data_IF_061330872914
#
_entry.id   IF_061330872914
#
_cell.length_a   1.000
_cell.length_b   1.000
_cell.length_c   1.000
_cell.angle_alpha   90.00
_cell.angle_beta   90.00
_cell.angle_gamma   90.00
#
_symmetry.space_group_name_H-M   'P 1'
#
loop_
_entity.id
_entity.type
_entity.pdbx_description
1 polymer ?
#
# COMPACT_ATOMS: atom_id res chain seq x y z
N UNK A 1 30.29 -30.89 -22.20
CA UNK A 1 28.87 -31.82 -21.99
C UNK A 1 28.05 -31.79 -20.45
N UNK A 2 29.32 -31.83 -19.52
CA UNK A 2 28.88 -31.99 -18.41
C UNK A 2 27.72 -31.18 -17.66
N UNK A 3 28.14 -29.96 -17.98
CA UNK A 3 27.94 -28.28 -17.52
C UNK A 3 26.26 -28.37 -17.68
N UNK A 4 25.92 -28.48 -18.92
CA UNK A 4 24.66 -28.45 -19.19
C UNK A 4 23.88 -29.83 -18.77
N UNK A 5 24.28 -31.10 -18.53
CA UNK A 5 23.33 -32.38 -18.25
C UNK A 5 23.52 -31.78 -16.64
N UNK A 6 24.29 -31.32 -15.81
CA UNK A 6 24.35 -31.40 -14.30
C UNK A 6 24.03 -29.91 -13.98
N UNK A 7 23.75 -29.31 -15.03
CA UNK A 7 23.77 -27.49 -14.90
C UNK A 7 22.09 -27.38 -15.29
N UNK A 8 21.94 -28.31 -15.93
CA UNK A 8 19.93 -27.82 -16.23
C UNK A 8 19.36 -27.37 -15.57
N UNK A 9 19.15 -27.91 -14.37
CA UNK A 9 18.23 -27.26 -13.54
C UNK A 9 17.86 -25.97 -13.26
N UNK A 10 19.62 -25.72 -12.85
CA UNK A 10 19.99 -24.29 -12.29
C UNK A 10 19.51 -23.47 -13.51
N UNK A 11 20.04 -23.53 -14.27
CA UNK A 11 19.82 -22.57 -15.96
C UNK A 11 18.33 -22.45 -16.28
N UNK A 12 17.79 -23.64 -15.95
CA UNK A 12 15.80 -23.69 -16.29
C UNK A 12 15.29 -22.57 -15.47
N UNK A 13 16.12 -22.79 -13.92
CA UNK A 13 15.18 -21.96 -12.90
C UNK A 13 15.84 -20.54 -12.74
N UNK A 14 16.80 -20.00 -13.13
CA UNK A 14 17.60 -18.81 -13.81
C UNK A 14 17.06 -18.22 -14.85
N UNK A 15 16.70 -18.79 -16.22
CA UNK A 15 15.84 -18.33 -17.04
C UNK A 15 14.41 -18.08 -16.89
N UNK A 16 13.56 -18.87 -15.83
CA UNK A 16 12.54 -18.74 -15.86
C UNK A 16 11.88 -17.75 -14.89
N UNK A 17 12.95 -18.00 -14.05
CA UNK A 17 12.19 -17.03 -12.32
C UNK A 17 12.47 -15.47 -13.15
N UNK A 18 13.66 -15.36 -13.38
CA UNK A 18 13.47 -13.65 -13.84
C UNK A 18 12.59 -13.61 -15.23
N UNK A 19 12.72 -14.47 -16.12
CA UNK A 19 11.28 -13.84 -17.13
C UNK A 19 10.23 -14.07 -16.29
N UNK A 20 9.26 -15.06 -15.79
CA UNK A 20 8.47 -14.78 -14.63
C UNK A 20 8.32 -13.50 -14.30
N UNK A 21 8.90 -13.12 -13.34
CA UNK A 21 9.51 -11.71 -12.98
C UNK A 21 8.29 -10.77 -13.76
N UNK A 22 9.43 -10.69 -14.93
CA UNK A 22 9.05 -9.64 -15.85
C UNK A 22 7.92 -9.81 -16.44
N UNK A 23 7.70 -10.60 -16.92
CA UNK A 23 6.55 -11.11 -17.49
C UNK A 23 5.39 -10.41 -16.63
N UNK A 24 4.92 -11.27 -15.43
CA UNK A 24 3.63 -11.09 -14.67
C UNK A 24 3.69 -9.36 -14.38
N UNK A 25 5.11 -9.03 -13.43
CA UNK A 25 5.09 -7.89 -13.26
C UNK A 25 4.60 -6.76 -14.38
N UNK A 26 5.27 -6.57 -15.11
CA UNK A 26 4.99 -5.74 -16.56
C UNK A 26 3.21 -5.68 -16.86
N UNK A 27 3.10 -7.24 -17.16
CA UNK A 27 1.53 -7.40 -17.30
C UNK A 27 0.36 -6.93 -16.18
N UNK A 28 0.80 -6.78 -15.26
CA UNK A 28 0.10 -6.52 -13.64
C UNK A 28 -0.08 -4.87 -13.77
N UNK A 29 1.36 -4.16 -14.20
CA UNK A 29 1.55 -2.77 -14.11
C UNK A 29 0.56 -1.89 -15.69
N UNK A 30 0.43 -2.64 -16.66
CA UNK A 30 -0.20 -2.38 -17.93
C UNK A 30 -1.93 -2.56 -17.73
N UNK A 31 -1.83 -3.50 -16.92
CA UNK A 31 -3.61 -4.00 -16.34
C UNK A 31 -4.33 -2.88 -15.48
N UNK A 32 -3.02 -2.64 -14.69
CA UNK A 32 -3.41 -1.41 -13.74
C UNK A 32 -3.53 -0.08 -13.85
N UNK A 33 -2.73 0.50 -15.12
CA UNK A 33 -1.88 0.99 -15.32
C UNK A 33 -1.06 2.53 -14.13
N UNK A 34 -0.94 1.47 -13.16
CA UNK A 34 0.28 1.90 -12.37
C UNK A 34 1.12 0.72 -11.71
N UNK A 35 2.20 2.01 -11.05
CA UNK A 35 3.85 1.30 -11.26
C UNK A 35 3.55 1.42 -9.58
N UNK A 36 2.99 0.26 -8.93
CA UNK A 36 2.80 -0.33 -7.45
C UNK A 36 3.77 -1.21 -7.08
N UNK A 37 4.11 -1.58 -5.99
CA UNK A 37 4.22 -2.38 -5.18
C UNK A 37 4.02 -3.73 -5.31
N UNK A 38 2.49 -3.86 -5.43
CA UNK A 38 1.81 -4.52 -5.90
C UNK A 38 2.28 -5.39 -6.89
N UNK A 39 2.66 -4.87 -8.05
CA UNK A 39 2.62 -5.64 -9.39
C UNK A 39 4.21 -6.31 -9.13
N UNK A 40 5.60 -5.34 -8.18
CA UNK A 40 6.36 -6.39 -7.74
C UNK A 40 6.13 -7.42 -6.89
N UNK A 41 5.42 -7.26 -6.13
CA UNK A 41 4.86 -8.49 -5.10
C UNK A 41 4.22 -9.57 -5.75
N UNK A 42 3.40 -9.15 -6.71
CA UNK A 42 3.50 -10.50 -7.71
C UNK A 42 3.79 -10.96 -8.61
N UNK A 43 4.92 -10.40 -9.46
CA UNK A 43 5.88 -10.90 -10.34
C UNK A 43 6.89 -11.50 -9.48
N UNK A 44 7.53 -10.71 -8.00
CA UNK A 44 7.51 -11.42 -6.85
C UNK A 44 7.40 -13.28 -6.70
N UNK A 45 5.94 -13.20 -6.54
CA UNK A 45 5.22 -14.58 -6.52
C UNK A 45 5.67 -15.76 -7.30
N UNK A 46 5.31 -14.90 -8.49
CA UNK A 46 5.35 -15.76 -9.56
C UNK A 46 7.03 -16.50 -9.47
N UNK A 47 7.86 -15.23 -9.74
CA UNK A 47 9.63 -16.14 -9.53
C UNK A 47 9.67 -17.40 -8.48
N UNK A 48 9.07 -16.90 -7.15
CA UNK A 48 9.24 -17.40 -6.05
C UNK A 48 8.47 -19.03 -5.99
N UNK A 49 7.23 -18.91 -6.94
CA UNK A 49 6.84 -20.22 -7.09
C UNK A 49 7.77 -20.85 -8.37
N UNK A 50 7.78 -20.39 -9.09
CA UNK A 50 9.37 -21.14 -10.47
C UNK A 50 10.36 -22.15 -9.94
N UNK A 51 10.89 -20.81 -8.69
CA UNK A 51 12.19 -21.44 -7.61
C UNK A 51 11.29 -22.84 -6.48
N UNK A 52 9.88 -22.99 -6.68
CA UNK A 52 9.45 -23.96 -5.81
C UNK A 52 8.78 -25.05 -6.88
N UNK A 53 9.28 -25.27 -8.02
CA UNK A 53 7.98 -26.42 -9.47
C UNK A 53 9.28 -27.39 -9.23
N UNK A 54 10.51 -27.42 -8.83
CA UNK A 54 11.55 -28.52 -8.78
C UNK A 54 11.21 -29.57 -7.37
N UNK A 55 10.73 -28.42 -6.50
CA UNK A 55 10.26 -29.59 -5.43
C UNK A 55 9.28 -30.69 -5.53
N UNK A 56 8.22 -30.62 -6.85
CA UNK A 56 6.64 -30.99 -7.15
C UNK A 56 5.84 -30.86 -5.94
N UNK A 57 5.77 -29.86 -5.06
CA UNK A 57 4.74 -30.20 -3.68
C UNK A 57 4.24 -28.65 -4.07
N UNK A 58 3.03 -28.39 -4.08
CA UNK A 58 2.27 -27.24 -4.16
C UNK A 58 2.67 -26.49 -2.90
N UNK A 59 2.35 -27.07 -1.32
CA UNK A 59 2.48 -25.74 -0.11
C UNK A 59 3.87 -25.45 -0.65
N UNK A 60 5.06 -26.15 -0.78
CA UNK A 60 6.20 -25.45 -1.06
C UNK A 60 6.33 -24.46 -2.33
N UNK A 61 5.42 -24.75 -3.52
CA UNK A 61 5.53 -23.27 -4.64
C UNK A 61 4.87 -22.47 -3.84
N UNK A 62 3.50 -22.76 -3.23
CA UNK A 62 2.68 -21.35 -2.34
C UNK A 62 3.56 -20.94 -1.58
N UNK A 63 4.55 -21.16 -0.80
CA UNK A 63 5.51 -21.04 0.54
C UNK A 63 6.28 -20.40 0.10
N UNK A 64 7.18 -20.64 -1.21
CA UNK A 64 8.50 -19.77 -1.78
C UNK A 64 7.46 -18.46 -2.50
N UNK A 65 6.59 -18.62 -3.44
CA UNK A 65 5.88 -17.75 -3.60
C UNK A 65 5.48 -16.63 -3.19
N UNK A 66 5.01 -16.78 -1.80
CA UNK A 66 4.62 -15.77 -0.85
C UNK A 66 6.05 -15.50 -0.22
N UNK A 67 6.80 -15.94 0.32
CA UNK A 67 8.08 -15.23 0.52
C UNK A 67 8.85 -14.41 -0.34
N UNK A 68 8.64 -14.71 -1.23
CA UNK A 68 9.92 -13.94 -2.56
C UNK A 68 8.72 -12.79 -2.97
N UNK A 69 7.57 -13.16 -2.95
CA UNK A 69 6.28 -11.88 -3.33
C UNK A 69 6.54 -10.91 -2.24
N UNK A 70 6.25 -11.21 -1.48
CA UNK A 70 6.60 -10.33 -0.25
C UNK A 70 7.75 -9.82 0.13
N UNK A 71 9.26 -10.34 -0.25
CA UNK A 71 10.21 -9.82 0.04
C UNK A 71 10.41 -8.80 -1.08
N UNK A 72 9.75 -8.97 -2.40
CA UNK A 72 9.64 -7.98 -3.73
C UNK A 72 8.66 -6.83 -3.09
N UNK A 73 7.80 -7.41 -2.49
CA UNK A 73 6.73 -6.09 -2.25
C UNK A 73 7.03 -5.01 -1.23
N UNK A 74 7.94 -5.34 -0.28
CA UNK A 74 8.70 -4.81 0.62
C UNK A 74 10.08 -3.92 0.21
N UNK A 75 10.52 -4.89 -0.72
CA UNK A 75 11.94 -3.91 -1.44
C UNK A 75 11.52 -2.71 -2.17
N UNK A 76 10.41 -2.95 -2.62
CA UNK A 76 9.63 -1.99 -4.01
C UNK A 76 8.94 -0.70 -2.64
N UNK A 77 8.11 -0.88 -1.91
CA UNK A 77 8.04 0.00 -0.90
C UNK A 77 9.54 0.89 -0.26
N UNK A 78 10.66 -0.33 0.09
CA UNK A 78 11.70 0.39 0.52
C UNK A 78 12.15 1.13 -0.80
N UNK A 79 11.53 1.42 -2.07
CA UNK A 79 12.51 2.31 -2.65
C UNK A 79 13.09 1.87 -4.20
N UNK A 80 13.11 0.06 -3.86
CA UNK A 80 13.51 -0.59 -5.12
C UNK A 80 14.92 -0.26 -5.45
N UNK A 81 15.89 0.17 -4.33
CA UNK A 81 17.00 -0.03 -4.93
C UNK A 81 17.90 -0.26 -4.00
N UNK A 82 19.03 -0.93 -4.16
CA UNK A 82 20.37 -1.26 -3.38
C UNK A 82 21.02 -0.45 -3.22
N UNK A 83 21.42 0.87 -3.41
CA UNK A 83 21.92 1.81 -3.89
C UNK A 83 21.44 2.93 -2.55
N UNK A 84 23.01 4.24 -2.53
CA UNK A 84 22.46 4.94 -0.97
C UNK A 84 21.49 6.06 -1.45
N UNK A 85 20.04 6.18 -0.62
CA UNK A 85 19.41 7.42 -0.70
C UNK A 85 19.76 8.62 -1.00
N UNK A 86 20.76 9.03 -0.68
CA UNK A 86 21.37 10.48 -0.44
C UNK A 86 21.41 10.72 -1.75
N UNK A 87 20.35 11.46 -2.05
CA UNK A 87 20.40 12.12 -2.98
C UNK A 87 20.59 14.11 -2.08
N UNK A 88 20.97 14.93 -2.70
CA UNK A 88 21.33 16.10 -2.07
C UNK A 88 19.78 16.85 -2.06
N UNK A 89 19.15 16.75 -1.20
CA UNK A 89 17.62 17.38 -1.16
C UNK A 89 18.25 18.90 -0.90
N UNK A 90 17.45 19.66 -1.39
CA UNK A 90 17.51 21.00 -1.17
C UNK A 90 17.09 21.37 0.47
N UNK A 91 18.19 21.51 1.46
CA UNK A 91 18.05 21.68 2.70
C UNK A 91 16.55 22.47 3.32
N UNK A 92 16.30 23.46 2.55
CA UNK A 92 15.07 24.53 2.38
C UNK A 92 13.83 23.62 1.96
N UNK A 93 14.09 22.61 0.99
CA UNK A 93 12.57 22.00 0.79
C UNK A 93 12.25 20.94 1.54
N UNK A 94 13.10 20.37 2.58
CA UNK A 94 12.94 19.24 3.63
C UNK A 94 12.67 20.35 4.82
N UNK A 95 13.42 21.52 4.60
CA UNK A 95 12.78 22.16 6.22
C UNK A 95 11.54 22.42 6.13
N UNK A 96 10.72 23.03 4.82
CA UNK A 96 9.91 23.73 4.14
C UNK A 96 8.82 22.33 4.52
N UNK A 97 8.89 21.38 4.25
CA UNK A 97 8.32 19.48 4.45
C UNK A 97 7.43 19.50 5.82
N UNK A 98 8.95 19.74 6.71
CA UNK A 98 8.70 19.36 8.28
C UNK A 98 7.85 20.47 9.04
N UNK A 99 7.86 21.97 7.84
CA UNK A 99 6.61 23.22 8.61
C UNK A 99 5.80 23.20 8.41
N UNK A 100 5.49 22.35 7.18
CA UNK A 100 3.90 22.11 6.74
C UNK A 100 3.10 20.68 7.67
N UNK A 101 3.98 19.83 8.31
CA UNK A 101 3.79 18.87 8.93
C UNK A 101 3.31 18.91 10.41
N UNK A 102 4.25 20.06 10.72
CA UNK A 102 3.87 20.30 12.61
C UNK A 102 2.53 20.72 12.73
N UNK A 103 1.59 21.66 11.57
CA UNK A 103 0.16 21.65 12.03
C UNK A 103 -0.57 21.65 10.91
N UNK A 104 -0.87 19.96 10.12
CA UNK A 104 -2.04 20.18 8.89
C UNK A 104 -3.85 20.62 9.36
N UNK A 105 -3.95 21.46 8.01
CA UNK A 105 -5.21 21.87 8.30
C UNK A 105 -6.25 20.79 8.63
N UNK A 106 -7.48 20.98 9.14
CA UNK A 106 -8.54 20.35 9.81
C UNK A 106 -9.28 19.63 8.21
N UNK A 107 -9.24 20.28 7.34
CA UNK A 107 -10.07 19.92 6.36
C UNK A 107 -9.01 18.36 5.32
N UNK A 108 -7.48 18.71 5.43
CA UNK A 108 -6.93 17.78 4.84
C UNK A 108 -6.95 16.68 5.86
N UNK A 109 -6.92 16.79 7.18
CA UNK A 109 -6.98 15.62 8.01
C UNK A 109 -8.54 14.52 7.80
N UNK A 110 -9.25 15.65 7.89
CA UNK A 110 -11.19 15.23 7.50
C UNK A 110 -11.13 14.17 5.65
N UNK A 111 -9.78 14.78 4.80
CA UNK A 111 -10.38 14.35 3.67
C UNK A 111 -9.57 12.88 3.38
N UNK A 112 -8.27 12.88 4.10
CA UNK A 112 -7.51 12.02 4.56
C UNK A 112 -7.90 10.66 5.75
N UNK A 113 -8.49 10.78 6.15
CA UNK A 113 -8.57 10.00 7.68
C UNK A 113 -10.56 9.96 8.11
N UNK A 114 -11.30 10.45 7.28
CA UNK A 114 -12.91 10.54 6.95
C UNK A 114 -12.96 11.38 8.67
N UNK A 115 -14.64 11.60 8.34
CA UNK A 115 -15.22 12.14 9.38
C UNK A 115 -15.51 10.88 10.66
N UNK A 116 -15.59 10.97 12.17
CA UNK A 116 -15.75 9.74 12.94
C UNK A 116 -14.37 9.86 13.67
N UNK A 117 -14.60 8.87 14.93
CA UNK A 117 -13.55 8.54 15.39
C UNK A 117 -13.03 9.45 16.42
N UNK A 118 -13.29 10.23 16.42
CA UNK A 118 -12.98 11.13 17.79
C UNK A 118 -12.33 12.81 16.74
N UNK A 119 -12.85 12.81 15.34
CA UNK A 119 -12.51 13.70 14.22
C UNK A 119 -13.64 14.53 14.60
N UNK A 120 -14.15 15.78 14.90
CA UNK A 120 -14.93 16.62 14.48
C UNK A 120 -14.88 17.94 13.67
N UNK A 121 -14.56 17.85 12.46
CA UNK A 121 -14.89 19.29 11.60
C UNK A 121 -15.78 19.85 12.83
N UNK A 122 -15.83 21.24 12.07
CA UNK A 122 -16.81 22.37 12.70
C UNK A 122 -17.86 21.84 11.20
N UNK A 123 -19.08 21.68 12.17
CA UNK A 123 -20.21 21.90 11.21
C UNK A 123 -21.04 20.09 11.24
N UNK A 124 -19.89 19.31 11.91
CA UNK A 124 -20.04 17.73 12.21
C UNK A 124 -21.54 17.15 12.59
N UNK A 125 -21.94 17.94 13.84
CA UNK A 125 -23.68 17.35 14.20
C UNK A 125 -24.69 17.97 13.42
N UNK A 126 -24.49 19.27 12.63
CA UNK A 126 -25.53 18.98 11.74
C UNK A 126 -25.48 18.24 10.45
N UNK A 127 -24.28 17.66 9.56
CA UNK A 127 -23.89 16.77 9.04
C UNK A 127 -24.43 15.05 9.42
N UNK A 128 -24.33 15.15 10.86
CA UNK A 128 -24.54 14.08 11.55
C UNK A 128 -25.99 13.87 11.79
N UNK A 129 -26.58 14.79 11.74
CA UNK A 129 -28.43 15.19 11.90
C UNK A 129 -28.44 14.79 10.51
N UNK A 130 -28.22 15.36 9.76
CA UNK A 130 -28.43 14.78 8.32
C UNK A 130 -28.52 13.47 7.53
N UNK A 131 -27.38 12.98 8.27
CA UNK A 131 -26.79 11.39 7.89
C UNK A 131 -28.30 10.67 8.64
N UNK A 132 -28.09 10.52 9.71
CA UNK A 132 -29.44 9.77 10.98
C UNK A 132 -30.57 10.09 10.40
N UNK A 133 -30.97 11.17 9.67
CA UNK A 133 -32.22 11.80 9.64
C UNK A 133 -32.34 10.92 8.26
N UNK A 134 -31.49 10.82 7.31
CA UNK A 134 -31.54 10.09 5.71
C UNK A 134 -31.16 8.55 6.03
N UNK A 135 -30.95 8.25 7.02
CA UNK A 135 -30.71 6.31 7.32
C UNK A 135 -31.46 5.59 7.97
N UNK A 136 -32.29 6.70 9.32
CA UNK A 136 -33.11 6.39 10.18
C UNK A 136 -34.62 6.91 10.35
N UNK A 137 -34.68 7.80 9.55
CA UNK A 137 -35.90 8.50 9.67
C UNK A 137 -35.87 9.36 10.64
N UNK A 138 -35.03 9.40 11.62
CA UNK A 138 -35.49 10.34 13.30
C UNK A 138 -34.67 11.46 13.10
N UNK A 139 -35.16 12.34 13.81
CA UNK A 139 -34.89 14.14 13.98
C UNK A 139 -34.67 14.14 14.86
N UNK A 140 -33.45 14.28 15.18
CA UNK A 140 -32.42 14.35 16.72
C UNK A 140 -32.60 16.13 16.77
N UNK A 141 -33.47 16.40 17.61
CA UNK A 141 -33.28 18.16 18.29
C UNK A 141 -32.30 17.55 18.46
N UNK A 142 -31.65 19.40 18.24
CA UNK A 142 -30.33 19.82 19.42
C UNK A 142 -31.25 20.38 20.91
N UNK A 143 -30.67 19.64 21.82
CA UNK A 143 -30.95 20.30 23.00
C UNK A 143 -30.11 21.51 23.44
N UNK A 144 -31.05 22.47 22.82
CA UNK A 144 -30.10 24.02 23.35
C UNK A 144 -29.74 24.11 24.98
N UNK A 145 -28.42 24.03 25.46
CA UNK A 145 -27.59 24.28 26.21
C UNK A 145 -27.68 26.05 26.93
N UNK A 146 -28.37 26.20 26.63
CA UNK A 146 -28.76 27.80 27.00
C UNK A 146 -30.19 27.51 28.22
N UNK A 147 -29.73 27.35 29.25
CA UNK A 147 -30.64 27.42 30.44
C UNK A 147 -30.87 28.85 30.92
N UNK A 148 -32.28 29.72 29.80
CA UNK A 148 -32.81 30.72 30.30
C UNK A 148 -33.27 30.42 31.80
N UNK A 149 -32.60 30.82 32.51
CA UNK A 149 -33.04 30.61 34.11
C UNK A 149 -32.16 30.92 35.46
N UNK A 150 -31.01 31.68 35.08
CA UNK A 150 -29.79 31.86 36.20
C UNK A 150 -29.69 33.47 36.05
N UNK A 151 -30.71 34.69 36.62
CA UNK A 151 -29.97 35.85 37.23
C UNK A 151 -29.82 35.80 38.32
#
# INVERSE_FOLDING_TARGET
MSVFTRGAPIIGICAAGPGAYAFFSRTMMNLREKEDAWAAAFGGFMCGSVLGLPFKRMPIVMALGAFVGTAQGLFHVAGGRLDSFYKEEDEFERRETVRRTTRVPVEQTVAEIGEGRGIRPPGYEERRRQLIKEKYGFEVNPVSATVEGSQ
#
